data_IF_419554232737
#
_entry.id   IF_419554232737
#
_cell.length_a   1.000
_cell.length_b   1.000
_cell.length_c   1.000
_cell.angle_alpha   90.00
_cell.angle_beta   90.00
_cell.angle_gamma   90.00
#
_symmetry.space_group_name_H-M   'P 1'
#
loop_
_entity.id
_entity.type
_entity.pdbx_description
1 polymer ?
#
# COMPACT_ATOMS: atom_id res chain seq x y z
N UNK A 1 53.42 28.90 -17.51
CA UNK A 1 53.23 28.25 -16.97
C UNK A 1 52.79 28.32 -15.51
N UNK A 2 51.68 27.28 -15.32
CA UNK A 2 51.78 26.65 -14.79
C UNK A 2 49.57 26.40 -14.37
N UNK A 3 50.21 24.66 -14.81
CA UNK A 3 48.52 24.00 -14.56
C UNK A 3 47.86 24.22 -13.68
N UNK A 4 46.35 24.85 -13.37
CA UNK A 4 45.96 24.62 -12.30
C UNK A 4 45.49 22.91 -12.77
N UNK A 5 45.62 21.84 -12.28
CA UNK A 5 44.41 20.76 -12.69
C UNK A 5 43.89 20.49 -11.43
N UNK A 6 42.25 20.63 -11.73
CA UNK A 6 41.23 20.44 -10.46
C UNK A 6 41.13 18.99 -10.85
N UNK A 7 41.98 18.34 -9.83
CA UNK A 7 41.05 16.81 -9.82
C UNK A 7 39.45 16.93 -9.01
N UNK A 8 38.85 16.73 -9.89
CA UNK A 8 37.04 16.96 -9.85
C UNK A 8 37.62 14.92 -9.10
N UNK A 9 37.95 14.67 -8.01
CA UNK A 9 37.69 13.61 -7.55
C UNK A 9 35.95 13.15 -7.76
N UNK A 10 35.73 12.27 -8.80
CA UNK A 10 34.27 11.66 -9.25
C UNK A 10 33.39 11.19 -8.16
N UNK A 11 33.24 11.15 -7.39
CA UNK A 11 32.75 10.44 -6.28
C UNK A 11 31.85 9.24 -6.84
N UNK A 12 32.90 8.04 -6.79
CA UNK A 12 32.29 6.94 -7.30
C UNK A 12 31.20 6.51 -6.03
N UNK A 13 30.04 6.35 -6.66
CA UNK A 13 29.16 5.78 -5.38
C UNK A 13 29.36 4.27 -5.28
N UNK A 14 29.47 3.91 -3.87
CA UNK A 14 29.82 2.55 -3.59
C UNK A 14 28.92 1.30 -4.31
N UNK A 15 29.73 -0.05 -4.69
CA UNK A 15 28.70 -1.05 -5.03
C UNK A 15 27.90 -1.31 -4.43
N UNK A 16 27.70 -0.92 -2.87
CA UNK A 16 26.86 -1.18 -2.06
C UNK A 16 25.72 -0.09 -2.44
N UNK A 17 26.03 1.25 -2.72
CA UNK A 17 25.35 2.36 -2.86
C UNK A 17 23.95 1.80 -3.87
N UNK A 18 24.93 1.17 -5.16
CA UNK A 18 24.05 0.90 -6.58
C UNK A 18 23.19 -0.08 -6.36
N UNK A 19 23.33 -0.97 -5.76
CA UNK A 19 22.76 -2.18 -4.84
C UNK A 19 21.35 -1.82 -4.70
N UNK A 20 21.75 -0.78 -3.70
CA UNK A 20 20.12 0.02 -2.87
C UNK A 20 19.39 0.53 -4.28
N UNK A 21 19.87 1.44 -4.47
CA UNK A 21 19.47 2.11 -5.67
C UNK A 21 18.60 1.21 -6.66
N UNK A 22 19.49 0.06 -7.21
CA UNK A 22 18.52 -0.85 -7.66
C UNK A 22 17.59 -1.63 -6.94
N UNK A 23 17.90 -1.46 -5.94
CA UNK A 23 16.64 -2.50 -4.80
C UNK A 23 15.63 -1.27 -4.60
N UNK A 24 15.71 -0.65 -4.71
CA UNK A 24 14.51 0.96 -4.46
C UNK A 24 13.87 1.55 -5.92
N UNK A 25 14.26 1.19 -7.11
CA UNK A 25 13.96 1.31 -7.83
C UNK A 25 13.06 0.03 -8.53
N UNK A 26 13.62 -1.05 -7.74
CA UNK A 26 12.98 -2.32 -8.52
C UNK A 26 11.49 -2.08 -7.67
N UNK A 27 11.72 -2.22 -6.19
CA UNK A 27 10.78 -1.79 -5.11
C UNK A 27 9.27 -0.86 -5.84
N UNK A 28 10.03 0.00 -6.40
CA UNK A 28 8.85 1.09 -6.82
C UNK A 28 8.11 1.00 -7.91
N UNK A 29 9.25 -0.03 -9.18
CA UNK A 29 8.26 -0.52 -10.32
C UNK A 29 7.38 -1.40 -9.92
N UNK A 30 7.64 -2.28 -8.66
CA UNK A 30 6.48 -2.89 -8.36
C UNK A 30 5.29 -2.39 -7.79
N UNK A 31 5.60 -1.44 -6.57
CA UNK A 31 4.79 -1.16 -6.24
C UNK A 31 3.66 -0.11 -7.39
N UNK A 32 3.87 0.28 -8.36
CA UNK A 32 3.36 1.38 -9.12
C UNK A 32 2.46 -0.14 -9.95
N UNK A 33 3.45 -1.48 -10.64
CA UNK A 33 2.76 -2.34 -11.02
C UNK A 33 1.25 -3.11 -9.99
N UNK A 34 1.43 -2.69 -8.94
CA UNK A 34 0.18 -3.28 -8.27
C UNK A 34 -0.43 -2.16 -7.95
N UNK A 35 0.02 -0.89 -8.20
CA UNK A 35 -1.24 0.20 -8.12
C UNK A 35 -2.24 -0.11 -9.48
N UNK A 36 -1.74 -0.26 -10.35
CA UNK A 36 -2.34 -0.53 -11.74
C UNK A 36 -3.28 -1.49 -11.71
N UNK A 37 -2.46 -2.82 -11.20
CA UNK A 37 -3.32 -4.17 -10.92
C UNK A 37 -4.69 -3.59 -10.20
N UNK A 38 -4.45 -3.02 -9.18
CA UNK A 38 -5.52 -2.78 -8.11
C UNK A 38 -6.65 -1.90 -8.73
N UNK A 39 -6.23 -0.63 -9.43
CA UNK A 39 -6.76 -0.11 -10.16
C UNK A 39 -7.71 -0.49 -11.65
N UNK A 40 -7.40 -1.60 -12.05
CA UNK A 40 -7.91 -2.10 -12.66
C UNK A 40 -9.33 -2.83 -12.34
N UNK A 41 -9.14 -3.46 -11.07
CA UNK A 41 -10.00 -4.26 -10.03
C UNK A 41 -11.04 -3.17 -9.59
N UNK A 42 -10.67 -1.90 -9.26
CA UNK A 42 -11.56 -0.87 -8.70
C UNK A 42 -11.10 -0.11 -7.55
N UNK A 43 -10.03 -1.02 -6.73
CA UNK A 43 -10.05 -0.70 -5.70
C UNK A 43 -9.19 0.90 -5.79
N UNK A 44 -9.00 1.31 -6.63
CA UNK A 44 -7.86 2.43 -6.82
C UNK A 44 -8.25 3.19 -8.24
N UNK A 45 -8.74 4.42 -7.92
CA UNK A 45 -8.44 5.55 -9.25
C UNK A 45 -7.38 6.25 -9.33
N UNK A 46 -6.63 6.54 -10.43
CA UNK A 46 -6.05 7.55 -10.79
C UNK A 46 -6.26 8.58 -11.12
N UNK A 47 -6.36 9.70 -10.59
CA UNK A 47 -6.30 11.16 -11.51
C UNK A 47 -5.52 12.27 -11.26
N UNK A 48 -5.00 12.89 -12.10
CA UNK A 48 -3.82 13.92 -11.98
C UNK A 48 -2.43 13.55 -11.84
N UNK A 49 -2.14 11.89 -11.96
CA UNK A 49 -1.37 11.50 -11.61
C UNK A 49 -0.94 10.93 -9.93
N UNK A 50 -2.34 10.86 -9.37
CA UNK A 50 -2.20 9.88 -8.11
C UNK A 50 -3.24 9.49 -8.17
N UNK A 51 -2.84 8.20 -7.08
CA UNK A 51 -3.75 7.15 -6.72
C UNK A 51 -4.43 6.87 -5.61
N UNK A 52 -6.20 7.08 -5.47
CA UNK A 52 -7.06 7.57 -4.45
C UNK A 52 -7.85 6.16 -4.45
N UNK A 53 -7.93 5.80 -3.15
CA UNK A 53 -9.05 4.78 -3.27
C UNK A 53 -10.09 4.83 -3.38
N UNK A 54 -10.77 3.85 -3.85
CA UNK A 54 -12.52 4.43 -4.30
C UNK A 54 -13.70 4.23 -2.93
N UNK A 55 -14.41 5.08 -3.17
CA UNK A 55 -15.29 5.14 -2.06
C UNK A 55 -15.98 3.66 -2.46
N UNK A 56 -16.15 3.07 -3.21
CA UNK A 56 -16.84 1.96 -3.23
C UNK A 56 -16.09 0.69 -2.73
N UNK A 57 -14.60 0.64 -2.70
CA UNK A 57 -13.53 0.02 -2.09
C UNK A 57 -13.70 0.63 -0.28
N UNK A 58 -13.06 1.22 -0.13
CA UNK A 58 -13.62 1.62 1.10
C UNK A 58 -14.71 1.71 1.78
N UNK A 59 -16.16 1.53 1.29
CA UNK A 59 -17.34 1.23 2.02
C UNK A 59 -17.34 -0.30 2.20
N UNK A 60 -16.63 -0.98 1.19
CA UNK A 60 -16.71 -2.46 1.51
C UNK A 60 -15.79 -2.67 2.73
N UNK A 61 -14.62 -2.18 2.61
CA UNK A 61 -13.56 -2.27 4.04
C UNK A 61 -14.16 -1.60 5.55
N UNK A 62 -15.15 -0.83 5.05
CA UNK A 62 -15.81 -0.26 6.76
C UNK A 62 -16.78 -0.65 7.23
N UNK A 63 -17.68 -1.31 5.96
CA UNK A 63 -18.69 -2.66 6.48
C UNK A 63 -17.94 -3.56 7.09
N UNK A 64 -16.73 -4.27 6.36
CA UNK A 64 -16.35 -5.92 7.13
C UNK A 64 -15.56 -5.35 8.78
N UNK A 65 -15.07 -4.03 8.68
CA UNK A 65 -14.29 -3.57 9.81
C UNK A 65 -15.57 -3.56 11.07
N UNK A 66 -16.62 -3.11 10.89
CA UNK A 66 -17.96 -2.64 11.73
C UNK A 66 -18.65 -4.18 11.75
N UNK A 67 -18.47 -4.98 11.26
CA UNK A 67 -19.12 -6.62 10.98
C UNK A 67 -17.84 -7.30 12.09
N UNK A 68 -16.78 -7.30 11.74
CA UNK A 68 -15.54 -7.71 12.96
C UNK A 68 -15.20 -7.12 13.85
N UNK A 69 -15.55 -6.09 14.09
CA UNK A 69 -16.08 -5.44 15.80
C UNK A 69 -17.05 -6.45 16.35
N UNK A 70 -18.48 -5.97 15.46
CA UNK A 70 -19.48 -7.18 15.70
C UNK A 70 -19.36 -8.29 16.78
N UNK A 71 -17.96 -9.14 15.90
CA UNK A 71 -18.03 -10.48 16.25
C UNK A 71 -16.97 -10.43 17.52
N UNK A 72 -16.69 -9.07 17.89
CA UNK A 72 -15.55 -9.37 18.94
C UNK A 72 -14.10 -9.48 18.70
N UNK A 73 -13.78 -9.44 17.49
CA UNK A 73 -12.58 -9.23 16.46
C UNK A 73 -11.38 -8.45 17.76
N UNK A 74 -10.52 -8.51 17.64
CA UNK A 74 -9.69 -7.61 18.52
C UNK A 74 -9.21 -6.09 17.88
N UNK A 75 -9.15 -4.97 18.11
CA UNK A 75 -9.30 -3.38 16.89
C UNK A 75 -7.91 -3.75 16.33
N UNK A 76 -6.71 -4.19 16.59
CA UNK A 76 -5.89 -4.26 15.49
C UNK A 76 -5.95 -5.25 14.87
N UNK A 77 -6.22 -6.44 15.25
CA UNK A 77 -6.83 -7.12 14.08
C UNK A 77 -8.16 -6.81 12.94
N UNK A 78 -8.86 -6.05 13.26
CA UNK A 78 -10.12 -5.92 12.28
C UNK A 78 -9.79 -5.16 11.22
N UNK A 79 -8.46 -4.42 11.45
CA UNK A 79 -8.26 -3.67 9.96
C UNK A 79 -7.59 -3.95 9.13
N UNK A 80 -6.56 -5.11 9.22
CA UNK A 80 -5.79 -6.02 8.94
C UNK A 80 -7.01 -7.03 7.72
N UNK A 81 -7.38 -7.78 8.82
CA UNK A 81 -8.59 -9.20 8.13
C UNK A 81 -10.28 -8.21 7.50
N UNK A 82 -10.25 -7.15 7.77
CA UNK A 82 -11.18 -6.45 6.75
C UNK A 82 -10.27 -5.67 5.62
N UNK A 83 -9.00 -5.19 4.92
CA UNK A 83 -8.71 -5.21 4.46
C UNK A 83 -8.43 -6.07 3.37
N UNK A 84 -7.85 -7.44 3.97
CA UNK A 84 -7.26 -8.17 3.29
C UNK A 84 -9.17 -8.93 2.44
N UNK A 85 -10.15 -9.21 3.35
CA UNK A 85 -11.45 -9.83 3.08
C UNK A 85 -11.77 -8.82 1.87
N UNK A 86 -11.41 -7.81 1.74
CA UNK A 86 -12.37 -6.57 0.91
C UNK A 86 -11.38 -6.62 -0.51
N UNK A 87 -9.91 -6.96 -0.30
CA UNK A 87 -9.10 -7.16 -1.70
C UNK A 87 -9.52 -8.49 -2.09
N UNK A 88 -9.64 -9.71 -1.37
CA UNK A 88 -9.92 -10.98 -1.94
C UNK A 88 -11.33 -11.14 -2.42
N UNK A 89 -12.50 -10.38 -2.15
CA UNK A 89 -14.00 -9.72 -2.87
C UNK A 89 -13.71 -9.09 -3.82
N UNK A 90 -12.75 -8.03 -4.29
CA UNK A 90 -12.55 -7.27 -5.48
C UNK A 90 -11.79 -8.00 -6.32
N UNK A 91 -10.99 -9.04 -5.92
CA UNK A 91 -10.43 -9.85 -7.06
C UNK A 91 -11.04 -11.72 -7.31
N UNK A 92 -11.78 -11.78 -6.37
CA UNK A 92 -12.67 -13.23 -6.15
C UNK A 92 -11.28 -14.22 -6.15
N UNK A 93 -11.60 -15.25 -6.97
CA UNK A 93 -10.89 -16.65 -6.95
C UNK A 93 -9.29 -15.99 -7.73
N UNK A 94 -8.95 -15.11 -8.50
CA UNK A 94 -7.65 -14.98 -9.03
C UNK A 94 -6.47 -14.71 -8.18
N UNK A 95 -6.36 -14.38 -6.83
CA UNK A 95 -5.09 -14.39 -6.40
C UNK A 95 -4.97 -15.58 -5.13
N UNK A 96 -4.31 -16.31 -4.63
CA UNK A 96 -3.41 -16.45 -3.61
C UNK A 96 -3.46 -16.23 -2.48
N UNK A 97 -3.47 -16.12 -1.25
CA UNK A 97 -3.91 -15.48 0.11
C UNK A 97 -1.82 -14.75 0.36
N UNK A 98 -1.11 -15.87 -0.38
CA UNK A 98 0.05 -15.10 -0.56
C UNK A 98 0.46 -13.78 -1.04
N UNK A 99 -0.47 -13.85 -2.21
CA UNK A 99 -0.64 -12.39 -3.32
C UNK A 99 -1.39 -11.25 -2.66
N UNK A 100 -2.23 -11.18 -1.71
CA UNK A 100 -3.16 -10.71 -1.77
C UNK A 100 -2.13 -9.72 -0.42
N UNK A 101 -1.56 -10.07 0.46
CA UNK A 101 -0.62 -9.06 1.49
C UNK A 101 0.15 -8.34 1.03
N UNK A 102 0.97 -8.53 0.14
CA UNK A 102 1.63 -7.08 -0.11
C UNK A 102 0.94 -6.10 -1.01
N UNK A 103 -0.62 -6.56 -1.02
CA UNK A 103 -1.66 -5.62 -1.57
C UNK A 103 -2.44 -4.81 -0.53
N UNK A 104 -2.16 -5.68 0.43
CA UNK A 104 -3.16 -5.34 1.47
C UNK A 104 -2.38 -3.89 2.25
N UNK A 105 -0.75 -4.54 2.64
CA UNK A 105 0.63 -3.44 2.66
C UNK A 105 0.45 -2.09 2.04
N UNK A 106 0.05 -2.37 0.58
CA UNK A 106 -0.05 -0.68 0.19
C UNK A 106 -1.02 0.18 0.51
N UNK A 107 -2.06 -0.81 0.77
CA UNK A 107 -3.95 -0.62 0.81
C UNK A 107 -3.52 0.31 2.38
N UNK A 108 -2.98 -0.44 3.19
CA UNK A 108 -3.26 0.14 4.48
C UNK A 108 -2.50 1.17 4.28
N UNK A 109 -1.53 1.90 4.02
CA UNK A 109 -1.04 3.07 3.84
C UNK A 109 -1.36 4.14 3.30
N UNK A 110 -2.83 4.22 2.51
CA UNK A 110 -3.46 4.92 2.17
C UNK A 110 -4.92 4.99 3.39
N UNK A 111 -5.51 4.20 3.97
CA UNK A 111 -6.47 3.68 4.75
C UNK A 111 -6.72 3.73 6.33
N UNK A 112 -5.40 3.68 6.83
CA UNK A 112 -4.96 3.84 8.06
C UNK A 112 -5.55 4.45 9.25
N UNK A 113 -5.51 5.65 8.89
CA UNK A 113 -5.63 6.81 9.58
C UNK A 113 -7.16 6.99 9.49
N UNK A 114 -8.25 7.25 8.13
CA UNK A 114 -9.76 6.86 8.34
C UNK A 114 -9.98 5.39 9.20
N UNK A 115 -9.72 4.71 9.03
CA UNK A 115 -10.05 3.21 9.61
C UNK A 115 -9.78 3.50 11.37
N UNK A 116 -8.80 4.39 11.41
CA UNK A 116 -8.60 4.07 13.14
C UNK A 116 -9.61 4.97 13.73
N UNK A 117 -9.75 5.94 12.90
CA UNK A 117 -10.85 6.91 13.52
C UNK A 117 -12.15 6.43 13.29
N UNK A 118 -12.93 5.76 12.58
CA UNK A 118 -14.26 4.97 12.26
C UNK A 118 -14.05 3.79 13.32
N UNK A 119 -12.82 3.42 13.63
CA UNK A 119 -13.50 1.79 14.81
C UNK A 119 -13.13 3.03 15.81
N UNK A 120 -12.31 4.07 16.45
CA UNK A 120 -12.85 4.68 17.62
C UNK A 120 -13.51 4.82 18.15
N UNK A 121 -14.49 5.48 16.67
CA UNK A 121 -15.80 6.30 17.11
C UNK A 121 -17.10 5.06 17.25
N UNK A 122 -16.89 3.87 16.92
CA UNK A 122 -17.85 2.82 17.04
C UNK A 122 -17.36 1.41 18.20
N UNK A 123 -16.69 1.36 18.15
CA UNK A 123 -15.80 0.35 19.71
C UNK A 123 -16.32 0.76 20.74
N UNK A 124 -16.80 1.95 21.38
CA UNK A 124 -17.08 2.81 22.68
C UNK A 124 -18.94 2.81 23.03
N UNK A 125 -19.09 2.13 22.26
CA UNK A 125 -20.66 1.95 22.31
C UNK A 125 -21.09 0.77 22.29
#
# INVERSE_FOLDING_TARGET
MANKKQNKQADKKSEKDEYIDFLEETLSEFTLAFLLDMERHGIFSSDNDEFVITEKFMDKVVNLALDNISKGMDADDVIGESIFDAIKGFYGDELTEEEIYPRADIVLSFVLDNLEEIIKENAGK
#
